data_IF_206186683392
#
_entry.id   IF_206186683392
#
_cell.length_a   1.000
_cell.length_b   1.000
_cell.length_c   1.000
_cell.angle_alpha   90.00
_cell.angle_beta   90.00
_cell.angle_gamma   90.00
#
_symmetry.space_group_name_H-M   'P 1'
#
loop_
_entity.id
_entity.type
_entity.pdbx_description
1 polymer ?
#
# COMPACT_ATOMS: atom_id res chain seq x y z
N UNK A 1 7.66 4.16 -23.31
CA UNK A 1 7.47 2.54 -23.62
C UNK A 1 5.33 1.70 -23.45
N UNK A 2 4.72 1.59 -24.62
CA UNK A 2 3.52 2.34 -24.71
C UNK A 2 2.35 0.54 -24.02
N UNK A 3 3.09 -0.46 -23.95
CA UNK A 3 2.72 -1.41 -23.83
C UNK A 3 2.97 -2.15 -22.53
N UNK A 4 3.74 -1.73 -21.86
CA UNK A 4 4.07 -2.52 -20.87
C UNK A 4 2.74 -2.67 -19.72
N UNK A 5 2.27 -3.63 -19.12
CA UNK A 5 1.12 -3.85 -18.64
C UNK A 5 1.43 -4.01 -16.86
N UNK A 6 2.62 -4.90 -16.99
CA UNK A 6 3.42 -5.60 -15.78
C UNK A 6 4.81 -5.37 -15.58
N UNK A 7 4.91 -4.93 -14.26
CA UNK A 7 6.26 -4.64 -14.10
C UNK A 7 6.37 -5.44 -12.62
N UNK A 8 7.73 -6.02 -12.39
CA UNK A 8 8.28 -6.63 -11.45
C UNK A 8 9.67 -6.62 -11.47
N UNK A 9 9.70 -5.85 -10.36
CA UNK A 9 11.03 -5.15 -9.23
C UNK A 9 11.02 -6.22 -7.72
N UNK A 10 11.50 -7.45 -8.21
CA UNK A 10 11.71 -8.63 -7.03
C UNK A 10 13.12 -8.31 -6.40
N UNK A 11 13.69 -8.19 -5.26
CA UNK A 11 15.24 -8.07 -5.00
C UNK A 11 15.73 -7.85 -5.77
N UNK A 12 15.87 -6.75 -6.80
CA UNK A 12 16.74 -5.50 -7.26
C UNK A 12 17.44 -5.06 -6.74
N UNK A 13 17.47 -4.83 -5.39
CA UNK A 13 18.25 -4.15 -4.48
C UNK A 13 17.93 -2.72 -4.18
N UNK A 14 16.83 -1.94 -4.68
CA UNK A 14 16.65 -0.98 -4.70
C UNK A 14 16.52 -0.31 -4.00
N UNK A 15 17.17 0.95 -3.46
CA UNK A 15 17.51 1.27 -2.25
C UNK A 15 16.02 3.57 -2.59
N UNK A 16 16.84 3.71 -3.64
CA UNK A 16 15.80 4.83 -4.03
C UNK A 16 14.67 4.65 -5.56
N UNK A 17 14.07 5.63 -6.08
CA UNK A 17 13.30 5.54 -7.02
C UNK A 17 13.21 6.90 -7.50
N UNK A 18 13.67 7.34 -8.42
CA UNK A 18 13.59 8.16 -9.59
C UNK A 18 12.13 8.71 -9.39
N UNK A 19 11.41 9.84 -9.07
CA UNK A 19 10.37 10.33 -9.43
C UNK A 19 9.81 9.86 -10.13
N UNK A 20 10.58 10.18 -11.44
CA UNK A 20 9.87 10.40 -12.69
C UNK A 20 9.99 8.62 -13.66
N UNK A 21 10.51 8.03 -13.11
CA UNK A 21 10.59 6.67 -13.60
C UNK A 21 9.76 5.90 -14.31
N UNK A 22 8.68 6.65 -13.62
CA UNK A 22 7.01 5.63 -14.33
C UNK A 22 6.66 6.56 -15.04
N UNK A 23 7.06 7.94 -15.75
CA UNK A 23 6.78 8.27 -16.73
C UNK A 23 6.33 7.62 -17.77
N UNK A 24 7.02 6.84 -19.01
CA UNK A 24 7.14 5.79 -20.09
C UNK A 24 6.21 5.01 -20.16
N UNK A 25 4.99 4.60 -18.65
CA UNK A 25 4.76 3.65 -18.37
C UNK A 25 3.19 3.75 -18.15
N UNK A 26 2.18 4.93 -18.85
CA UNK A 26 1.03 5.15 -19.01
C UNK A 26 0.40 3.90 -19.26
N UNK A 27 0.66 2.72 -19.74
CA UNK A 27 -0.55 1.48 -19.51
C UNK A 27 -0.32 0.51 -18.46
N UNK A 28 0.41 0.90 -17.34
CA UNK A 28 0.92 -0.03 -16.53
C UNK A 28 -0.01 -0.41 -15.18
N UNK A 29 -0.62 -1.73 -15.32
CA UNK A 29 -1.76 -2.28 -14.53
C UNK A 29 -1.45 -2.76 -13.19
N UNK A 30 -0.39 -3.31 -13.18
CA UNK A 30 0.69 -4.08 -12.16
C UNK A 30 1.96 -3.76 -12.06
N UNK A 31 2.34 -3.19 -10.77
CA UNK A 31 3.51 -3.10 -10.31
C UNK A 31 3.98 -3.75 -8.92
N UNK A 32 4.90 -4.55 -9.03
CA UNK A 32 5.57 -4.80 -8.03
C UNK A 32 6.97 -4.77 -7.38
N UNK A 33 6.94 -3.66 -6.55
CA UNK A 33 8.51 -3.62 -6.03
C UNK A 33 8.71 -4.10 -4.96
N UNK A 34 9.02 -5.65 -4.90
CA UNK A 34 8.85 -6.29 -3.31
C UNK A 34 10.27 -6.86 -3.15
N UNK A 35 10.33 -7.21 -1.29
CA UNK A 35 11.55 -7.63 -1.39
C UNK A 35 13.00 -6.79 -1.57
N UNK A 36 13.08 -5.40 -1.24
CA UNK A 36 13.31 -4.58 -1.82
C UNK A 36 13.83 -3.57 0.12
N UNK A 37 15.15 -4.15 0.61
CA UNK A 37 15.36 -3.66 2.30
C UNK A 37 15.85 -2.39 2.00
N UNK A 38 16.45 -2.02 1.07
CA UNK A 38 16.75 -0.52 1.48
C UNK A 38 15.74 0.22 0.72
N UNK A 39 14.59 0.02 0.34
CA UNK A 39 13.57 1.11 -0.29
C UNK A 39 13.08 1.54 1.10
N UNK A 40 13.31 2.63 1.36
CA UNK A 40 12.47 3.56 2.82
C UNK A 40 11.57 4.46 2.45
N UNK A 41 11.25 5.33 1.54
CA UNK A 41 10.08 5.91 1.11
C UNK A 41 10.18 5.84 -0.22
N UNK A 42 8.98 6.34 -0.45
CA UNK A 42 8.38 6.35 -1.61
C UNK A 42 8.32 8.07 -2.41
N UNK A 43 8.71 8.89 -3.41
CA UNK A 43 8.62 10.09 -3.98
C UNK A 43 7.53 10.15 -3.78
N UNK A 44 7.08 11.52 -3.82
CA UNK A 44 5.58 12.01 -3.96
C UNK A 44 5.57 12.00 -5.43
N UNK A 45 4.07 12.02 -5.38
CA UNK A 45 3.72 11.64 -7.00
C UNK A 45 3.90 11.01 -7.84
N UNK A 46 4.72 9.81 -6.99
CA UNK A 46 5.55 8.47 -7.91
C UNK A 46 4.67 7.85 -8.97
N UNK A 47 3.35 7.71 -8.64
CA UNK A 47 2.48 7.14 -9.53
C UNK A 47 1.52 8.34 -10.53
N UNK A 48 1.49 9.21 -10.75
CA UNK A 48 1.41 9.94 -11.51
C UNK A 48 1.23 9.97 -12.89
N UNK A 49 1.92 9.06 -13.04
CA UNK A 49 1.97 8.72 -14.41
C UNK A 49 1.45 7.24 -14.73
N UNK A 50 1.11 6.71 -13.59
CA UNK A 50 0.10 5.62 -14.01
C UNK A 50 -1.36 5.53 -13.68
N UNK A 51 -1.73 6.46 -14.54
CA UNK A 51 -3.61 6.42 -14.04
C UNK A 51 -4.36 4.92 -13.97
N UNK A 52 -3.70 4.18 -14.42
CA UNK A 52 -4.80 2.75 -15.23
C UNK A 52 -4.17 2.15 -14.35
N UNK A 53 -3.30 2.13 -13.15
CA UNK A 53 -2.55 0.92 -12.49
C UNK A 53 -4.11 0.49 -11.61
N UNK A 54 -3.80 -1.35 -11.62
CA UNK A 54 -5.12 -1.81 -10.43
C UNK A 54 -4.74 -2.46 -9.51
N UNK A 55 -3.44 -2.65 -9.44
CA UNK A 55 -2.75 -3.56 -8.50
C UNK A 55 -1.25 -3.14 -8.11
N UNK A 56 -1.20 -2.73 -6.79
CA UNK A 56 0.39 -2.25 -6.45
C UNK A 56 1.00 -2.92 -5.29
N UNK A 57 2.26 -3.85 -5.46
CA UNK A 57 2.70 -4.94 -4.63
C UNK A 57 3.69 -3.89 -3.79
N UNK A 58 3.94 -3.29 -2.76
CA UNK A 58 5.00 -2.98 -2.10
C UNK A 58 6.01 -3.92 -0.74
N UNK A 59 5.14 -5.22 -1.16
CA UNK A 59 5.80 -6.12 0.14
C UNK A 59 7.28 -6.20 0.77
N UNK A 60 7.80 -6.20 1.93
CA UNK A 60 8.83 -6.52 2.34
C UNK A 60 9.62 -5.61 1.96
N UNK A 61 9.21 -4.34 1.82
CA UNK A 61 10.30 -3.23 2.24
C UNK A 61 10.96 -2.77 3.53
N UNK A 62 11.53 -1.91 3.27
CA UNK A 62 11.57 -0.92 4.59
C UNK A 62 10.81 0.52 4.64
N UNK A 63 9.52 0.29 4.05
CA UNK A 63 9.01 1.80 3.97
C UNK A 63 8.31 2.22 5.52
N UNK A 64 8.91 3.31 6.05
CA UNK A 64 8.56 3.90 7.19
C UNK A 64 7.63 5.22 7.08
N UNK A 65 7.81 6.42 6.22
CA UNK A 65 7.13 7.09 6.20
C UNK A 65 5.95 7.44 5.05
N UNK A 66 5.37 6.97 5.33
CA UNK A 66 4.02 7.55 4.54
C UNK A 66 3.06 8.58 4.33
N UNK A 67 3.15 9.74 3.31
CA UNK A 67 2.31 10.66 3.81
C UNK A 67 0.74 10.65 3.06
N UNK A 68 0.48 9.63 2.38
CA UNK A 68 -0.15 8.92 1.59
C UNK A 68 -0.60 9.82 -0.02
N UNK A 69 0.27 11.11 -0.30
CA UNK A 69 0.02 12.12 -1.41
C UNK A 69 0.26 11.16 -2.34
N UNK A 70 1.89 10.21 -1.94
CA UNK A 70 2.40 9.17 -3.22
C UNK A 70 1.39 8.62 -4.25
N UNK A 71 0.23 8.42 -3.47
CA UNK A 71 -0.68 7.03 -3.95
C UNK A 71 -2.01 8.08 -4.94
N UNK A 72 -1.67 9.60 -4.76
CA UNK A 72 -2.55 10.77 -5.32
C UNK A 72 -3.14 10.33 -6.88
N UNK A 73 -4.72 10.06 -6.64
CA UNK A 73 -4.69 9.57 -8.47
C UNK A 73 -5.13 8.29 -9.31
N UNK A 74 -4.95 7.59 -7.98
CA UNK A 74 -4.82 5.96 -8.37
C UNK A 74 -6.18 5.47 -8.09
N UNK A 75 -6.82 5.89 -8.79
CA UNK A 75 -8.44 6.29 -9.01
C UNK A 75 -8.81 4.85 -9.47
N UNK A 76 -7.84 3.85 -9.81
CA UNK A 76 -8.52 2.34 -10.95
C UNK A 76 -7.87 1.42 -9.94
N UNK A 77 -7.23 2.32 -8.92
CA UNK A 77 -6.34 0.47 -7.97
C UNK A 77 -7.17 -0.05 -7.29
N UNK A 78 -6.95 -0.98 -6.93
CA UNK A 78 -7.96 -2.21 -6.49
C UNK A 78 -7.12 -2.68 -5.16
N UNK A 79 -6.37 -3.33 -5.72
CA UNK A 79 -5.38 -4.16 -4.77
C UNK A 79 -3.72 -3.02 -4.25
N UNK A 80 -3.79 -2.98 -3.20
CA UNK A 80 -2.64 -2.58 -2.08
C UNK A 80 -1.93 -3.63 -1.53
N UNK A 81 -0.55 -3.60 -1.49
CA UNK A 81 -0.46 -4.39 -0.74
C UNK A 81 0.81 -3.28 0.02
N UNK A 82 1.24 -3.39 1.25
CA UNK A 82 2.01 -2.26 2.22
C UNK A 82 2.40 -3.32 3.71
N UNK A 83 2.27 -4.86 3.29
CA UNK A 83 2.75 -5.62 4.11
C UNK A 83 4.12 -5.61 4.30
N UNK A 84 4.63 -6.16 5.87
CA UNK A 84 5.92 -6.45 6.14
C UNK A 84 6.93 -4.87 5.47
N UNK A 85 6.63 -4.03 6.31
CA UNK A 85 6.88 -3.11 6.24
C UNK A 85 7.33 -2.20 7.65
N UNK A 86 7.65 -1.01 7.64
CA UNK A 86 7.72 0.02 8.71
C UNK A 86 6.74 1.33 9.30
N UNK A 87 5.97 0.67 8.75
CA UNK A 87 4.80 1.92 8.48
C UNK A 87 3.67 2.01 9.92
N UNK A 88 3.76 3.49 10.74
CA UNK A 88 2.72 3.16 12.12
C UNK A 88 1.82 4.45 11.74
N UNK A 89 1.61 4.91 11.18
CA UNK A 89 0.34 5.76 10.72
C UNK A 89 -0.19 5.80 9.17
N UNK A 90 -1.71 5.34 9.37
CA UNK A 90 -2.34 4.96 8.34
C UNK A 90 -3.41 5.94 8.00
N UNK A 91 -4.22 6.68 6.89
CA UNK A 91 -4.75 7.78 6.86
C UNK A 91 -5.88 7.33 6.18
N UNK A 92 -6.97 6.63 6.99
CA UNK A 92 -8.22 6.62 6.22
C UNK A 92 -8.64 7.60 5.44
N UNK A 93 -8.62 9.05 5.28
CA UNK A 93 -9.41 10.07 4.92
C UNK A 93 -8.75 10.19 3.58
N UNK A 94 -7.02 10.21 3.32
CA UNK A 94 -6.53 10.02 2.40
C UNK A 94 -6.56 8.90 1.14
N UNK A 95 -6.42 7.84 2.42
CA UNK A 95 -6.61 6.03 1.36
C UNK A 95 -8.34 6.33 0.82
N UNK A 96 -9.12 7.16 1.18
CA UNK A 96 -10.65 6.60 0.46
C UNK A 96 -10.50 8.09 -0.46
N UNK A 97 -9.93 9.26 -0.28
CA UNK A 97 -10.06 9.96 -1.42
C UNK A 97 -9.22 9.72 -2.81
N UNK A 98 -7.69 8.90 -2.74
CA UNK A 98 -7.02 9.09 -3.60
C UNK A 98 -6.96 7.39 -3.98
N UNK A 99 -7.84 6.92 -3.60
CA UNK A 99 -8.14 5.00 -3.86
C UNK A 99 -9.41 4.34 -3.95
N UNK A 100 -10.06 5.22 -4.27
CA UNK A 100 -11.98 5.15 -3.84
C UNK A 100 -12.19 3.89 -4.17
N UNK A 101 -11.55 3.05 -5.31
CA UNK A 101 -11.87 1.62 -5.36
C UNK A 101 -11.28 0.65 -5.18
N UNK A 102 -10.67 0.95 -3.97
CA UNK A 102 -9.62 -0.13 -3.25
C UNK A 102 -10.55 -1.24 -2.63
N UNK A 103 -10.36 -2.52 -3.15
CA UNK A 103 -11.29 -3.83 -2.96
C UNK A 103 -10.02 -4.21 -1.44
N UNK A 104 -8.59 -4.32 -1.33
CA UNK A 104 -7.85 -5.12 -1.00
C UNK A 104 -6.57 -4.07 -0.39
N UNK A 105 -6.60 -3.88 1.03
CA UNK A 105 -5.39 -3.38 1.50
C UNK A 105 -5.26 -4.32 2.39
N UNK A 106 -3.18 -4.69 2.31
CA UNK A 106 -2.88 -5.63 2.97
C UNK A 106 -1.77 -4.57 3.78
N UNK A 107 -2.03 -4.57 5.37
CA UNK A 107 -1.09 -3.60 6.09
C UNK A 107 -0.73 -4.20 7.20
N UNK A 108 -0.48 -5.97 7.21
CA UNK A 108 0.16 -6.62 8.28
C UNK A 108 1.77 -6.62 8.23
N UNK A 109 2.54 -6.90 9.35
CA UNK A 109 3.46 -6.53 9.57
C UNK A 109 4.50 -5.18 9.61
N UNK A 110 3.07 -4.18 10.23
CA UNK A 110 3.97 -3.01 10.08
C UNK A 110 4.08 -2.22 11.66
N UNK A 111 4.42 -1.14 11.68
CA UNK A 111 4.41 -0.91 13.42
C UNK A 111 3.44 -0.63 14.19
N UNK A 112 2.77 -0.51 13.76
CA UNK A 112 1.37 -0.33 14.77
C UNK A 112 1.00 -1.20 14.93
N UNK A 113 0.06 -0.82 16.54
CA UNK A 113 -0.19 -1.85 17.25
C UNK A 113 -1.71 -2.31 16.60
N UNK A 114 -2.19 -3.74 17.11
CA UNK A 114 -3.37 -3.85 15.91
C UNK A 114 -4.44 -3.58 16.77
N UNK A 115 -5.00 -2.86 17.32
CA UNK A 115 -6.05 -1.44 17.78
C UNK A 115 -5.83 -0.92 17.00
N UNK A 116 -4.60 0.11 16.82
CA UNK A 116 -4.24 1.71 16.00
C UNK A 116 -5.24 0.76 14.25
N UNK A 117 -4.14 -0.08 13.90
CA UNK A 117 -4.88 -0.72 12.57
C UNK A 117 -6.23 -1.27 12.39
N UNK A 118 -7.01 -1.60 13.50
CA UNK A 118 -8.76 -2.38 13.85
C UNK A 118 -9.07 -0.84 13.42
N UNK A 119 -8.88 -0.03 14.08
CA UNK A 119 -9.54 1.58 14.15
C UNK A 119 -9.87 2.30 12.53
N UNK A 120 -8.24 1.99 12.34
CA UNK A 120 -7.76 2.55 11.06
C UNK A 120 -9.09 1.24 10.05
N UNK A 121 -8.98 0.53 10.12
CA UNK A 121 -10.33 -0.42 9.07
C UNK A 121 -11.17 0.31 9.27
N UNK A 122 -11.63 0.39 9.91
CA UNK A 122 -12.95 0.52 10.38
C UNK A 122 -13.32 1.92 10.25
N UNK A 123 -12.46 2.53 10.35
CA UNK A 123 -12.37 4.46 9.67
C UNK A 123 -12.40 4.64 8.12
N UNK A 124 -11.65 3.49 7.79
CA UNK A 124 -11.68 3.43 6.34
C UNK A 124 -13.01 2.54 6.12
N UNK A 125 -13.31 1.59 6.37
CA UNK A 125 -14.68 0.96 5.70
C UNK A 125 -15.74 2.16 5.73
N UNK A 126 -15.90 2.98 6.73
CA UNK A 126 -16.84 4.04 6.72
C UNK A 126 -16.85 5.14 6.11
N UNK A 127 -15.58 5.44 4.98
CA UNK A 127 -15.52 6.57 4.49
C UNK A 127 -15.27 5.90 2.87
N UNK A 128 -15.55 3.98 2.98
CA UNK A 128 -16.20 3.49 1.55
C UNK A 128 -17.42 2.91 1.02
N UNK A 129 -18.07 3.53 -0.09
CA UNK A 129 -18.96 3.27 -0.90
C UNK A 129 -19.13 2.09 -0.67
N UNK A 130 -18.33 1.04 -0.75
CA UNK A 130 -18.43 -0.29 -0.75
C UNK A 130 -17.19 -1.14 0.37
N UNK A 131 -17.78 -2.39 0.37
CA UNK A 131 -16.76 -2.86 1.19
C UNK A 131 -15.24 -3.49 1.10
N UNK A 132 -14.49 -3.09 1.66
CA UNK A 132 -13.06 -3.04 1.81
C UNK A 132 -12.12 -4.31 2.84
N UNK A 133 -11.80 -5.12 1.91
CA UNK A 133 -11.27 -6.32 2.85
C UNK A 133 -9.64 -5.78 3.58
N UNK A 134 -9.65 -5.74 4.60
CA UNK A 134 -8.01 -4.70 5.20
C UNK A 134 -7.72 -5.86 5.68
N UNK A 135 -6.48 -6.67 5.58
CA UNK A 135 -5.78 -7.83 6.20
C UNK A 135 -4.90 -6.80 6.73
N UNK A 136 -4.75 -6.82 8.49
CA UNK A 136 -3.89 -6.08 8.91
C UNK A 136 -3.61 -7.34 10.08
N UNK A 137 -3.74 -8.19 10.90
CA UNK A 137 -3.41 -9.36 10.97
C UNK A 137 -2.74 -10.23 10.69
N UNK A 138 -1.70 -10.75 11.23
CA UNK A 138 -1.03 -12.02 10.82
C UNK A 138 -2.45 -13.65 10.62
N UNK A 139 -2.42 -14.22 9.33
CA UNK A 139 -3.44 -14.75 9.10
C UNK A 139 -3.68 -16.18 9.89
N UNK A 140 -4.97 -16.61 9.74
CA UNK A 140 -5.76 -17.43 11.13
C UNK A 140 -4.88 -18.79 11.52
N UNK A 141 -4.15 -18.60 12.91
CA UNK A 141 -3.33 -19.83 13.77
C UNK A 141 -2.40 -18.75 14.55
N UNK A 142 -2.41 -17.55 13.98
CA UNK A 142 -1.49 -16.84 15.99
C UNK A 142 -2.88 -16.19 16.05
N UNK A 143 -2.48 -16.71 17.28
CA UNK A 143 -3.32 -16.08 18.78
C UNK A 143 -2.79 -14.44 18.63
N UNK A 144 -3.77 -13.32 17.91
CA UNK A 144 -3.38 -12.02 17.92
C UNK A 144 -4.44 -11.65 17.58
N UNK A 145 -5.16 -12.23 19.00
CA UNK A 145 -6.74 -11.30 19.17
C UNK A 145 -6.33 -9.90 19.77
N UNK A 146 -7.04 -9.08 18.67
CA UNK A 146 -7.03 -7.58 19.85
C UNK A 146 -7.56 -7.44 20.74
N UNK A 147 -8.03 -8.38 21.08
CA UNK A 147 -9.23 -8.68 22.31
C UNK A 147 -7.72 -8.94 23.49
N UNK A 148 -6.68 -9.61 23.88
CA UNK A 148 -5.94 -10.00 24.55
C UNK A 148 -4.96 -8.95 25.41
N UNK A 149 -5.00 -7.39 24.68
CA UNK A 149 -4.19 -6.71 25.25
C UNK A 149 -4.77 -5.47 26.31
N UNK A 150 -5.69 -5.59 27.06
CA UNK A 150 -5.98 -5.25 28.30
C UNK A 150 -5.34 -5.72 29.31
N UNK A 151 -4.48 -4.83 29.60
CA UNK A 151 -3.49 -5.12 30.77
C UNK A 151 -2.81 -3.36 30.78
#
# INVERSE_FOLDING_TARGET
MKWLQVLVLENCRIQQIDPNVLEPLNNLKRLEITHNRGLTYLPQNLFKYTPVLEILLLVANRITNITWNEFEGLNRLKELSLAANRIDYFDATKVARFMPNLKKLFIEQNMGSCRKKLDFKDKLQAKMDHPIHVQYTLDPGSYDDCKHFDD
#
